data_IF_001238064472
#
_entry.id   IF_001238064472
#
_cell.length_a   1.000
_cell.length_b   1.000
_cell.length_c   1.000
_cell.angle_alpha   90.00
_cell.angle_beta   90.00
_cell.angle_gamma   90.00
#
_symmetry.space_group_name_H-M   'P 1'
#
loop_
_entity.id
_entity.type
_entity.pdbx_description
1 polymer ?
#
# COMPACT_ATOMS: atom_id res chain seq x y z
N UNK A 1 -16.84 10.89 1.01
CA UNK A 1 -16.36 9.66 0.50
C UNK A 1 -17.36 8.35 0.60
N UNK A 2 -18.14 8.29 1.89
CA UNK A 2 -18.89 6.97 1.98
C UNK A 2 -19.36 6.74 1.24
N UNK A 3 -20.77 8.03 1.27
CA UNK A 3 -21.61 7.62 0.21
C UNK A 3 -21.83 7.67 -1.21
N UNK A 4 -20.65 8.44 -2.10
CA UNK A 4 -20.51 8.23 -3.54
C UNK A 4 -20.14 7.08 -3.83
N UNK A 5 -19.26 6.33 -2.24
CA UNK A 5 -18.43 5.09 -2.69
C UNK A 5 -19.51 3.89 -2.54
N UNK A 6 -20.81 4.16 -1.81
CA UNK A 6 -22.01 3.12 -1.74
C UNK A 6 -22.67 2.90 -2.32
N UNK A 7 -23.15 4.27 -3.12
CA UNK A 7 -24.33 4.57 -3.94
C UNK A 7 -23.84 4.46 -5.72
N UNK A 8 -22.87 4.43 -5.71
CA UNK A 8 -21.84 4.58 -6.94
C UNK A 8 -21.93 3.26 -7.09
N UNK A 9 -21.56 2.44 -6.06
CA UNK A 9 -21.59 0.75 -6.49
C UNK A 9 -22.74 0.23 -6.61
N UNK A 10 -23.56 0.50 -5.82
CA UNK A 10 -25.03 -0.39 -5.91
C UNK A 10 -25.92 0.67 -7.55
N UNK A 11 -25.75 1.47 -8.13
CA UNK A 11 -25.87 2.16 -9.27
C UNK A 11 -24.49 1.37 -10.45
N UNK A 12 -23.77 0.72 -10.36
CA UNK A 12 -23.20 -0.20 -11.12
C UNK A 12 -23.71 -1.35 -11.13
N UNK A 13 -23.92 -1.89 -10.25
CA UNK A 13 -24.34 -3.24 -9.87
C UNK A 13 -25.68 -3.44 -10.58
N UNK A 14 -26.97 -2.48 -10.71
CA UNK A 14 -27.95 -2.15 -11.18
C UNK A 14 -28.11 -2.29 -12.36
N UNK A 15 -27.49 -1.15 -13.27
CA UNK A 15 -26.58 -0.92 -14.43
C UNK A 15 -26.43 -2.40 -14.89
N UNK A 16 -25.48 -3.18 -14.28
CA UNK A 16 -24.92 -4.29 -14.88
C UNK A 16 -26.19 -5.43 -14.92
N UNK A 17 -26.89 -5.23 -14.23
CA UNK A 17 -28.36 -5.92 -14.37
C UNK A 17 -29.12 -5.73 -15.12
N UNK A 18 -29.72 -4.34 -15.41
CA UNK A 18 -30.40 -3.76 -16.14
C UNK A 18 -29.99 -4.57 -17.49
N UNK A 19 -28.68 -4.36 -18.34
CA UNK A 19 -28.29 -4.36 -19.39
C UNK A 19 -28.05 -5.57 -19.60
N UNK A 20 -28.84 -6.66 -18.90
CA UNK A 20 -28.80 -8.21 -19.14
C UNK A 20 -27.71 -8.95 -20.44
N UNK A 21 -26.56 -7.95 -20.79
CA UNK A 21 -26.05 -8.42 -21.39
C UNK A 21 -24.35 -8.67 -20.58
N UNK A 22 -24.53 -8.52 -19.77
CA UNK A 22 -23.13 -8.22 -18.42
C UNK A 22 -22.79 -9.22 -18.22
N UNK A 23 -21.68 -10.51 -18.41
CA UNK A 23 -21.82 -11.63 -17.68
C UNK A 23 -21.14 -12.06 -16.02
N UNK A 24 -20.49 -10.93 -15.65
CA UNK A 24 -19.68 -10.82 -14.96
C UNK A 24 -19.38 -9.75 -13.81
N UNK A 25 -19.65 -8.73 -12.92
CA UNK A 25 -19.00 -7.86 -12.50
C UNK A 25 -17.74 -7.78 -11.05
N UNK A 26 -16.40 -7.09 -11.67
CA UNK A 26 -15.00 -7.69 -10.64
C UNK A 26 -15.69 -5.87 -10.19
N UNK A 27 -15.58 -6.24 -9.08
CA UNK A 27 -15.42 -4.95 -7.95
C UNK A 27 -14.18 -4.73 -7.15
N UNK A 28 -13.61 -3.87 -7.31
CA UNK A 28 -11.84 -3.57 -6.80
C UNK A 28 -12.36 -3.04 -5.14
N UNK A 29 -12.48 -3.53 -4.32
CA UNK A 29 -12.57 -3.51 -2.99
C UNK A 29 -10.96 -2.73 -2.63
N UNK A 30 -10.76 -3.22 -0.93
CA UNK A 30 -9.31 -3.04 -0.76
C UNK A 30 -9.27 -3.75 0.45
N UNK A 31 -7.73 -3.98 0.48
CA UNK A 31 -7.18 -4.76 2.41
C UNK A 31 -7.69 -3.75 3.12
N UNK A 32 -8.14 -2.18 3.22
CA UNK A 32 -9.15 -1.56 4.25
C UNK A 32 -10.58 -2.42 4.96
N UNK A 33 -11.11 -2.93 3.91
CA UNK A 33 -12.41 -3.94 4.00
C UNK A 33 -11.95 -5.43 5.20
N UNK A 34 -10.43 -5.55 5.06
CA UNK A 34 -10.27 -6.84 5.52
C UNK A 34 -9.46 -6.54 6.67
N UNK A 35 -8.50 -5.62 7.32
CA UNK A 35 -7.72 -6.09 8.18
C UNK A 35 -7.50 -5.23 9.30
N UNK A 36 -8.98 -4.04 9.11
CA UNK A 36 -8.66 -3.00 10.67
C UNK A 36 -10.02 -3.54 11.34
N UNK A 37 -9.34 -4.83 12.20
CA UNK A 37 -9.68 -5.44 13.12
C UNK A 37 -8.83 -5.58 14.28
N UNK A 38 -9.04 -4.58 15.54
CA UNK A 38 -8.01 -4.38 16.66
C UNK A 38 -8.64 -5.80 17.41
N UNK A 39 -9.10 -6.61 17.12
CA UNK A 39 -9.41 -7.97 18.06
C UNK A 39 -9.43 -9.10 17.28
N UNK A 40 -8.81 -8.81 16.15
CA UNK A 40 -8.27 -10.15 15.55
C UNK A 40 -6.80 -10.19 16.26
N UNK A 41 -6.63 -11.62 16.80
CA UNK A 41 -5.54 -12.18 17.08
C UNK A 41 -4.19 -12.10 15.83
N UNK A 42 -2.85 -11.91 16.66
CA UNK A 42 -1.85 -11.68 15.98
C UNK A 42 -1.25 -12.81 15.02
N UNK A 43 -1.60 -13.93 15.70
CA UNK A 43 -1.52 -15.71 15.00
C UNK A 43 -2.41 -15.79 13.64
N UNK A 44 -3.60 -15.13 13.18
CA UNK A 44 -4.77 -15.29 12.42
C UNK A 44 -3.83 -14.90 11.33
N UNK A 45 -4.13 -15.83 10.37
CA UNK A 45 -3.58 -16.07 9.37
C UNK A 45 -5.02 -14.85 8.22
N UNK A 46 -4.65 -13.76 7.85
CA UNK A 46 -5.52 -12.95 7.15
C UNK A 46 -5.59 -13.50 6.03
N UNK A 47 -6.89 -13.87 5.64
CA UNK A 47 -7.69 -13.99 4.24
C UNK A 47 -9.02 -14.13 3.94
N UNK A 48 -9.21 -14.34 2.56
CA UNK A 48 -10.94 -13.45 2.54
C UNK A 48 -11.83 -13.63 3.28
N UNK A 49 -11.90 -14.68 4.25
CA UNK A 49 -12.76 -14.82 5.69
C UNK A 49 -13.21 -13.87 6.39
N UNK A 50 -12.03 -12.55 6.26
CA UNK A 50 -11.61 -11.37 7.37
C UNK A 50 -12.27 -10.75 7.23
N UNK A 51 -12.99 -9.40 7.73
CA UNK A 51 -13.39 -8.32 8.05
C UNK A 51 -13.19 -7.52 8.79
N UNK A 52 -13.42 -5.92 8.24
CA UNK A 52 -12.65 -4.94 9.15
C UNK A 52 -13.47 -4.84 10.12
N UNK A 53 -13.53 -4.65 11.10
CA UNK A 53 -14.76 -3.78 11.91
C UNK A 53 -14.55 -2.22 12.20
N UNK A 54 -16.16 -2.05 11.33
CA UNK A 54 -16.72 -0.84 11.02
C UNK A 54 -16.71 0.62 11.85
N UNK A 55 -17.10 -0.03 13.37
CA UNK A 55 -16.94 0.69 14.53
C UNK A 55 -15.82 1.45 15.00
N UNK A 56 -14.35 0.51 15.01
CA UNK A 56 -13.28 0.76 14.72
C UNK A 56 -12.66 2.11 13.89
N UNK A 57 -13.20 1.52 12.72
CA UNK A 57 -13.19 2.32 11.59
C UNK A 57 -13.48 3.29 11.53
N UNK A 58 -14.72 3.32 11.90
CA UNK A 58 -15.17 5.13 12.65
C UNK A 58 -15.06 5.92 13.72
N UNK A 59 -14.47 4.90 14.60
CA UNK A 59 -14.21 5.58 16.00
C UNK A 59 -11.89 6.14 15.59
N UNK A 60 -11.68 5.66 15.09
CA UNK A 60 -10.45 5.78 14.36
C UNK A 60 -10.20 6.79 12.90
N UNK A 61 -11.37 7.05 12.64
CA UNK A 61 -12.09 7.98 11.86
C UNK A 61 -10.99 7.74 10.18
N UNK A 62 -10.78 6.42 9.83
CA UNK A 62 -10.18 5.57 9.03
C UNK A 62 -11.51 5.51 8.20
N UNK A 63 -12.07 6.97 7.47
CA UNK A 63 -13.45 6.76 6.52
C UNK A 63 -12.84 6.46 5.24
N UNK A 64 -12.00 5.77 4.81
CA UNK A 64 -11.33 5.15 3.56
C UNK A 64 -11.69 3.65 3.61
N UNK A 65 -11.06 3.35 4.42
CA UNK A 65 -11.34 1.73 4.99
C UNK A 65 -12.91 1.28 5.61
N UNK A 66 -13.54 2.28 5.95
CA UNK A 66 -15.04 2.55 6.42
C UNK A 66 -15.45 2.21 4.99
N UNK A 67 -15.61 3.46 4.15
CA UNK A 67 -16.03 3.24 2.92
C UNK A 67 -15.79 2.31 2.35
N UNK A 68 -14.67 1.36 1.94
CA UNK A 68 -14.52 0.68 1.32
C UNK A 68 -15.25 -0.91 1.86
N UNK A 69 -15.49 -1.14 2.83
CA UNK A 69 -16.09 -2.05 3.50
C UNK A 69 -17.55 -1.75 3.35
N UNK A 70 -18.17 -0.71 3.88
CA UNK A 70 -19.74 -0.54 3.06
C UNK A 70 -19.84 -0.64 2.22
N UNK A 71 -18.78 -0.52 1.25
CA UNK A 71 -19.29 -0.26 -0.31
C UNK A 71 -19.47 -1.94 -1.12
N UNK A 72 -18.49 -2.75 -0.02
CA UNK A 72 -18.06 -4.38 -0.37
C UNK A 72 -19.72 -4.84 -0.19
N UNK A 73 -19.92 -4.78 0.98
CA UNK A 73 -21.26 -5.16 1.61
C UNK A 73 -22.35 -4.89 0.67
N UNK A 74 -22.60 -3.70 0.56
CA UNK A 74 -23.37 -3.08 -0.56
C UNK A 74 -23.24 -3.48 -1.66
N UNK A 75 -22.06 -3.96 -2.70
CA UNK A 75 -22.49 -4.75 -3.60
C UNK A 75 -22.66 -5.74 -3.99
N UNK A 76 -22.27 -6.61 -2.83
CA UNK A 76 -22.39 -8.22 -2.29
C UNK A 76 -24.35 -8.25 -2.31
N UNK A 77 -24.80 -7.42 -1.69
CA UNK A 77 -26.04 -7.93 -1.45
C UNK A 77 -27.14 -7.20 -2.56
N UNK A 78 -26.34 -5.82 -3.15
CA UNK A 78 -27.36 -5.89 -4.33
C UNK A 78 -27.37 -6.64 -5.64
N UNK A 79 -25.80 -7.70 -5.58
CA UNK A 79 -25.97 -8.50 -6.57
C UNK A 79 -26.44 -9.87 -6.73
N UNK A 80 -26.20 -10.14 -4.78
CA UNK A 80 -27.92 -11.29 -4.50
C UNK A 80 -29.24 -11.01 -5.15
N UNK A 81 -29.47 -9.61 -4.82
CA UNK A 81 -30.62 -9.39 -5.15
C UNK A 81 -31.00 -9.20 -6.39
N UNK A 82 -29.81 -8.61 -7.16
CA UNK A 82 -30.29 -8.63 -8.53
C UNK A 82 -30.08 -9.73 -9.29
N UNK A 83 -29.53 -10.77 -9.04
CA UNK A 83 -29.05 -11.75 -9.79
C UNK A 83 -27.22 -11.56 -10.23
N UNK A 84 -26.98 -10.96 -9.86
CA UNK A 84 -25.61 -10.54 -10.64
C UNK A 84 -24.16 -11.78 -10.15
N UNK A 85 -23.36 -11.63 -11.11
CA UNK A 85 -22.47 -12.55 -10.88
C UNK A 85 -21.24 -12.15 -10.53
N UNK A 86 -21.24 -11.58 -9.08
CA UNK A 86 -20.01 -10.92 -8.81
C UNK A 86 -18.85 -11.24 -8.33
N UNK A 87 -17.89 -10.96 -8.29
CA UNK A 87 -16.43 -11.16 -8.40
C UNK A 87 -15.74 -9.79 -7.37
N UNK A 88 -15.18 -10.31 -6.13
CA UNK A 88 -14.20 -8.78 -5.41
C UNK A 88 -12.60 -9.32 -5.81
N UNK A 89 -11.92 -8.39 -5.43
CA UNK A 89 -10.53 -8.20 -5.34
C UNK A 89 -10.56 -6.59 -4.13
N UNK A 90 -9.62 -7.65 -3.70
CA UNK A 90 -8.71 -6.81 -2.65
C UNK A 90 -7.47 -6.51 -2.61
N UNK A 91 -7.14 -5.27 -3.15
CA UNK A 91 -5.55 -5.28 -3.49
C UNK A 91 -5.21 -4.21 -1.96
N UNK A 92 -3.80 -5.08 -1.15
CA UNK A 92 -3.49 -4.17 -0.41
C UNK A 92 -2.96 -2.45 -1.23
N UNK A 93 -1.75 -2.13 -0.29
CA UNK A 93 -1.17 -1.02 -1.11
C UNK A 93 -0.32 -1.14 -2.23
N UNK A 94 -1.03 -0.67 -3.90
CA UNK A 94 -0.22 -1.09 -4.66
C UNK A 94 0.62 0.20 -4.90
N UNK A 95 1.66 -0.63 -5.55
CA UNK A 95 2.83 0.11 -5.97
C UNK A 95 3.63 -0.33 -7.50
N UNK A 96 4.01 0.40 -7.96
CA UNK A 96 4.73 0.29 -9.69
C UNK A 96 4.72 1.46 -10.05
N UNK A 97 4.75 1.48 -11.97
CA UNK A 97 4.93 2.59 -12.61
C UNK A 97 3.59 3.55 -13.02
N UNK A 98 3.84 4.74 -12.57
CA UNK A 98 2.71 5.80 -12.65
C UNK A 98 1.94 5.81 -14.08
N UNK A 99 0.31 5.24 -14.02
CA UNK A 99 -0.57 5.81 -15.43
C UNK A 99 -0.57 7.18 -15.61
N UNK A 100 -1.03 8.07 -14.76
CA UNK A 100 -0.84 9.42 -15.31
C UNK A 100 -0.24 10.41 -14.29
N UNK A 101 -0.99 10.36 -13.22
CA UNK A 101 -0.44 11.53 -12.30
C UNK A 101 -0.15 10.60 -10.91
N UNK A 102 0.36 11.24 -9.79
CA UNK A 102 1.00 11.15 -8.51
C UNK A 102 -0.78 10.44 -7.94
N UNK A 103 -1.15 9.23 -7.43
CA UNK A 103 -2.26 8.70 -7.20
C UNK A 103 -1.57 8.59 -5.39
N UNK A 104 -3.22 8.76 -4.65
CA UNK A 104 -2.80 8.22 -3.05
C UNK A 104 -2.04 7.13 -2.36
N UNK A 105 -1.82 5.82 -3.25
CA UNK A 105 -0.86 5.14 -2.91
C UNK A 105 0.92 5.10 -3.02
N UNK A 106 0.96 5.52 -4.33
CA UNK A 106 2.29 6.29 -4.75
C UNK A 106 2.63 7.42 -3.67
N UNK A 107 1.84 8.28 -3.28
CA UNK A 107 2.23 9.82 -2.84
C UNK A 107 2.52 9.14 -1.21
N UNK A 108 1.80 8.02 -0.56
CA UNK A 108 2.14 7.19 0.58
C UNK A 108 3.70 6.58 0.61
N UNK A 109 4.28 6.07 0.03
CA UNK A 109 5.77 6.17 -0.80
C UNK A 109 6.42 7.65 -1.58
N UNK A 110 6.23 8.22 -1.85
CA UNK A 110 6.93 9.06 -2.41
C UNK A 110 7.35 10.36 -1.07
N UNK A 111 6.25 10.76 -0.10
CA UNK A 111 6.66 11.32 0.80
C UNK A 111 7.96 10.48 1.74
N UNK A 112 8.63 9.16 1.83
CA UNK A 112 9.91 8.93 1.89
C UNK A 112 10.69 9.02 0.99
N UNK A 113 10.54 9.10 0.22
CA UNK A 113 11.57 9.22 -1.09
C UNK A 113 12.41 10.81 -1.32
N UNK A 114 11.49 11.83 -1.00
CA UNK A 114 11.41 13.14 -1.68
C UNK A 114 11.42 13.90 0.22
N UNK A 115 11.86 13.31 1.64
CA UNK A 115 12.01 13.00 2.70
C UNK A 115 11.36 14.50 3.26
N UNK A 116 10.02 13.62 2.65
CA UNK A 116 8.73 14.90 3.71
C UNK A 116 8.46 14.31 4.85
N UNK A 117 8.65 12.65 4.80
CA UNK A 117 8.46 12.39 6.06
C UNK A 117 9.82 11.08 6.43
N UNK A 118 10.40 11.73 7.58
CA UNK A 118 12.09 11.07 7.78
C UNK A 118 12.21 9.84 8.23
N UNK A 119 10.96 9.24 8.82
CA UNK A 119 10.99 7.68 9.53
C UNK A 119 9.02 7.38 9.87
N UNK A 120 9.29 5.97 9.46
CA UNK A 120 8.14 5.42 10.51
C UNK A 120 8.05 5.14 11.63
N UNK A 121 7.05 5.25 12.79
CA UNK A 121 6.76 5.91 13.44
C UNK A 121 7.31 4.81 14.82
N UNK A 122 8.62 4.16 14.75
CA UNK A 122 9.04 3.09 15.55
C UNK A 122 10.20 3.50 16.45
N UNK A 123 10.56 4.70 16.05
CA UNK A 123 11.18 5.34 16.94
C UNK A 123 10.78 5.97 18.45
N UNK A 124 9.45 5.61 18.43
CA UNK A 124 9.14 5.73 19.68
C UNK A 124 8.05 4.49 20.44
N UNK A 125 7.77 3.51 19.31
CA UNK A 125 7.15 1.98 19.98
C UNK A 125 7.76 1.26 19.02
N UNK A 126 7.75 -0.32 19.85
CA UNK A 126 8.88 -1.00 19.11
C UNK A 126 8.20 -1.60 17.72
N UNK A 127 8.76 -1.83 16.88
CA UNK A 127 8.76 -2.33 15.49
C UNK A 127 7.44 -3.11 15.77
N UNK A 128 6.05 -2.98 15.09
CA UNK A 128 5.04 -4.04 15.01
C UNK A 128 5.93 -5.19 13.71
N UNK A 129 5.32 -6.48 14.28
CA UNK A 129 6.20 -7.62 13.63
C UNK A 129 4.85 -7.46 11.75
N UNK A 130 5.10 -8.25 11.25
CA UNK A 130 4.55 -8.52 10.44
C UNK A 130 3.24 -9.65 10.38
N UNK A 131 2.34 -9.37 10.17
CA UNK A 131 1.12 -10.64 10.00
C UNK A 131 1.46 -11.43 9.14
N UNK A 132 0.74 -11.97 9.19
CA UNK A 132 0.55 -13.64 8.46
C UNK A 132 -0.80 -13.36 7.47
N UNK A 133 -0.39 -13.68 6.20
CA UNK A 133 -1.19 -13.81 5.14
C UNK A 133 -1.35 -14.36 4.09
N UNK A 134 -2.64 -14.69 3.37
CA UNK A 134 -2.63 -15.61 2.31
C UNK A 134 -3.19 -15.17 0.72
N UNK A 135 -2.49 -15.44 -0.08
CA UNK A 135 -2.95 -15.48 -1.42
C UNK A 135 -3.29 -16.23 -2.34
N UNK A 136 -3.40 -17.57 -1.56
CA UNK A 136 -3.55 -18.76 -2.21
C UNK A 136 -4.72 -19.09 -3.51
N UNK A 137 -5.92 -18.57 -3.66
CA UNK A 137 -7.09 -18.49 -4.30
C UNK A 137 -6.45 -17.68 -5.43
N UNK A 138 -5.39 -16.99 -5.56
CA UNK A 138 -4.76 -15.89 -6.40
C UNK A 138 -3.86 -17.12 -7.14
N UNK A 139 -3.15 -17.59 -6.43
CA UNK A 139 -2.04 -18.66 -6.90
C UNK A 139 -2.59 -19.99 -7.38
N UNK A 140 -3.81 -19.86 -6.94
CA UNK A 140 -4.54 -21.35 -7.64
C UNK A 140 -5.13 -21.16 -9.16
N UNK A 141 -5.37 -19.75 -9.33
CA UNK A 141 -6.16 -19.14 -10.72
C UNK A 141 -4.31 -19.12 -11.31
N UNK A 142 -3.20 -19.82 -11.30
CA UNK A 142 -2.38 -19.17 -12.12
C UNK A 142 -1.64 -17.57 -11.80
N UNK A 143 -1.80 -16.83 -10.94
CA UNK A 143 -1.10 -15.21 -10.28
C UNK A 143 0.47 -15.62 -9.98
N UNK A 144 0.99 -15.06 -10.88
CA UNK A 144 2.26 -14.94 -10.57
C UNK A 144 2.63 -13.37 -9.62
N UNK A 145 3.29 -13.35 -8.53
CA UNK A 145 3.13 -12.18 -7.92
C UNK A 145 5.06 -11.33 -7.93
N UNK A 146 5.13 -10.33 -8.81
CA UNK A 146 6.19 -10.07 -9.17
C UNK A 146 6.35 -9.35 -7.45
N UNK A 147 7.89 -9.59 -7.14
CA UNK A 147 8.67 -9.23 -5.92
C UNK A 147 8.25 -7.73 -5.39
N UNK A 148 7.86 -7.50 -4.53
CA UNK A 148 7.93 -6.27 -4.32
C UNK A 148 9.21 -4.86 -4.70
N UNK A 149 10.18 -5.78 -4.53
CA UNK A 149 11.57 -4.82 -4.34
C UNK A 149 11.71 -4.38 -5.77
N UNK A 150 10.98 -5.40 -7.02
CA UNK A 150 11.01 -5.07 -8.50
C UNK A 150 10.23 -3.78 -8.44
N UNK A 151 8.73 -3.65 -8.28
CA UNK A 151 7.89 -3.31 -8.62
C UNK A 151 8.19 -1.42 -7.24
N UNK A 152 8.88 -1.37 -6.34
CA UNK A 152 9.14 -0.19 -6.03
C UNK A 152 10.74 0.18 -6.83
N UNK A 153 11.24 -0.79 -7.14
CA UNK A 153 12.53 0.34 -8.06
C UNK A 153 12.05 0.45 -9.45
N UNK A 154 10.77 -0.10 -10.07
CA UNK A 154 10.09 0.47 -11.27
C UNK A 154 9.02 1.69 -10.86
N UNK A 155 8.44 1.59 -9.52
CA UNK A 155 8.04 3.01 -9.34
C UNK A 155 9.16 3.61 -9.39
N UNK A 156 10.13 4.00 -8.35
CA UNK A 156 11.12 5.30 -8.57
C UNK A 156 11.66 5.33 -9.50
N UNK A 157 12.21 4.83 -10.87
CA UNK A 157 12.56 4.98 -12.04
C UNK A 157 11.68 5.53 -12.61
N UNK A 158 10.15 5.06 -12.42
CA UNK A 158 8.75 6.47 -13.12
C UNK A 158 8.75 7.51 -12.62
N UNK A 159 8.76 7.98 -11.45
CA UNK A 159 8.77 8.88 -11.04
C UNK A 159 10.08 9.66 -11.27
N UNK A 160 11.07 9.39 -11.38
CA UNK A 160 12.49 10.11 -11.72
C UNK A 160 12.25 10.61 -13.47
N UNK A 161 11.70 9.50 -14.33
CA UNK A 161 11.78 10.30 -15.72
C UNK A 161 10.17 11.08 -15.40
N UNK A 162 9.44 11.26 -14.74
CA UNK A 162 8.24 11.96 -14.56
C UNK A 162 8.58 13.54 -14.30
N UNK A 163 9.54 13.24 -13.80
CA UNK A 163 10.17 14.51 -12.51
C UNK A 163 9.78 14.63 -11.66
N UNK A 164 9.65 13.42 -10.63
CA UNK A 164 8.74 13.74 -9.56
C UNK A 164 9.23 13.43 -8.45
N UNK A 165 10.64 12.76 -8.96
CA UNK A 165 12.39 12.25 -8.35
C UNK A 165 13.32 13.36 -8.88
N UNK A 166 14.74 13.61 -8.22
CA UNK A 166 15.76 13.70 -9.07
C UNK A 166 16.48 12.73 -8.92
N UNK A 167 16.84 12.75 -10.23
CA UNK A 167 18.14 11.40 -10.25
C UNK A 167 19.04 11.94 -9.30
N UNK A 168 19.31 11.13 -8.52
CA UNK A 168 20.66 11.40 -7.97
C UNK A 168 22.03 11.37 -8.45
N UNK A 169 23.00 11.65 -9.05
CA UNK A 169 23.97 11.87 -9.90
C UNK A 169 24.73 10.80 -8.72
N UNK A 170 25.59 10.04 -9.35
CA UNK A 170 27.11 9.01 -9.26
C UNK A 170 27.21 9.64 -8.09
N UNK A 171 27.35 9.88 -6.52
CA UNK A 171 27.90 10.77 -5.42
C UNK A 171 29.50 10.17 -5.58
N UNK A 172 30.44 11.19 -6.48
CA UNK A 172 31.66 11.01 -6.02
C UNK A 172 31.83 10.67 -4.60
N UNK A 173 32.61 9.39 -4.25
CA UNK A 173 33.24 9.39 -3.23
C UNK A 173 33.54 10.46 -2.42
N UNK A 174 33.33 10.47 -1.16
CA UNK A 174 34.42 12.05 -0.68
C UNK A 174 35.66 11.56 -0.56
N UNK A 175 36.36 12.50 -1.24
CA UNK A 175 37.93 12.29 -1.21
C UNK A 175 38.62 12.10 0.08
N UNK A 176 39.10 10.91 -0.10
CA UNK A 176 40.27 10.22 1.08
C UNK A 176 40.70 11.54 2.00
N UNK A 177 40.32 11.50 2.72
CA UNK A 177 41.24 12.38 4.46
C UNK A 177 42.49 12.46 3.99
N UNK A 178 43.29 13.00 3.42
CA UNK A 178 44.94 13.05 3.29
C UNK A 178 45.08 12.65 4.62
N UNK A 179 46.27 11.80 4.60
CA UNK A 179 47.25 11.21 6.09
C UNK A 179 47.74 12.12 6.69
N UNK A 180 47.00 11.99 8.03
CA UNK A 180 47.88 12.95 8.89
C UNK A 180 48.90 12.70 9.12
N UNK A 181 49.64 13.64 8.96
CA UNK A 181 51.08 14.32 9.02
C UNK A 181 52.05 13.80 10.60
N UNK A 182 52.50 12.32 10.39
CA UNK A 182 52.98 12.33 11.69
C UNK A 182 53.86 13.88 11.93
N UNK A 183 53.93 14.12 13.30
CA UNK A 183 54.73 14.59 13.60
C UNK A 183 55.63 13.84 14.53
N UNK A 184 56.71 13.54 13.74
CA UNK A 184 58.14 12.81 14.63
C UNK A 184 59.15 13.95 14.68
N UNK A 185 59.15 13.91 16.38
CA UNK A 185 60.59 14.07 16.58
C UNK A 185 61.19 15.11 17.05
N UNK A 186 61.54 15.32 18.43
CA UNK A 186 62.71 16.26 19.39
C UNK A 186 62.62 16.79 20.65
N UNK A 187 62.38 15.99 21.80
CA UNK A 187 62.61 16.35 22.85
C UNK A 187 64.42 15.90 22.90
N UNK A 188 65.36 16.67 22.64
CA UNK A 188 67.10 16.23 23.31
C UNK A 188 67.34 16.75 24.50
N UNK A 189 67.56 16.23 25.29
CA UNK A 189 68.27 16.46 26.56
C UNK A 189 69.18 17.43 26.96
N UNK A 190 69.10 18.08 27.43
CA UNK A 190 70.42 18.78 28.97
C UNK A 190 69.82 20.37 29.65
N UNK A 191 70.75 19.73 30.37
CA UNK A 191 71.38 19.51 31.65
C UNK A 191 71.11 19.38 33.06
#
# INVERSE_FOLDING_TARGET
>A
MVEPAVRGTEYVINAAAEAGTVRRVVFTSSIGAVTMDPSRGPDVVVDESCWSDLDYCKKTRNWYCYGKAVAEQAAWESARQRGVDLVVVNPVLVVGPLQATVNASIAHILKYLDGSARTCSDEVNPRKQPYKFTNQKLRDLGLEFRPVSQSLYDTVKNLQEKGHLPVLGEQTEPEKEAPATELQGGITTQA
#
